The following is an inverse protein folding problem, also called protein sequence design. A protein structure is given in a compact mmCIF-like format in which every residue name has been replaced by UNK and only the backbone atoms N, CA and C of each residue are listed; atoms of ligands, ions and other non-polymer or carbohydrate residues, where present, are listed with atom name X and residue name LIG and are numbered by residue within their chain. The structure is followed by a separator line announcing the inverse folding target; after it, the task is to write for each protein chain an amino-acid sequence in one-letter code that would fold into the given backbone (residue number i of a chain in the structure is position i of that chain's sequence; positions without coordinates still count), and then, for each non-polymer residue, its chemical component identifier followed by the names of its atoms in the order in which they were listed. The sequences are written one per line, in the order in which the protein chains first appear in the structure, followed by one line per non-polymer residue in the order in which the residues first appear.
data_IF_348562652920
#
_entry.id   IF_348562652920
#
_cell.length_a   1.000
_cell.length_b   1.000
_cell.length_c   1.000
_cell.angle_alpha   90.00
_cell.angle_beta   90.00
_cell.angle_gamma   90.00
#
_symmetry.space_group_name_H-M   'P 1'
#
loop_
_entity.id
_entity.type
_entity.pdbx_description
1 polymer ?
#
# COMPACT_ATOMS: atom_id res chain seq x y z
N UNK A 1 3.19 7.94 -19.32
CA UNK A 1 3.61 6.67 -18.91
C UNK A 1 4.84 6.91 -18.39
N UNK A 2 4.89 5.88 -17.75
CA UNK A 2 6.41 5.51 -16.83
C UNK A 2 7.32 4.69 -17.91
N UNK A 3 8.58 4.98 -17.89
CA UNK A 3 9.34 3.96 -18.33
C UNK A 3 10.30 3.36 -16.87
N UNK A 4 9.78 3.89 -15.67
CA UNK A 4 10.21 3.21 -14.63
C UNK A 4 9.56 1.96 -14.11
N UNK A 5 10.24 1.11 -14.25
CA UNK A 5 9.41 -0.02 -13.45
C UNK A 5 10.27 -0.34 -11.67
N UNK A 6 8.99 -0.18 -10.83
CA UNK A 6 9.21 -0.55 -9.46
C UNK A 6 8.81 -2.18 -9.13
N UNK A 7 9.96 -2.82 -8.45
CA UNK A 7 9.82 -3.96 -8.23
C UNK A 7 10.66 -4.24 -6.75
N UNK A 8 9.96 -5.33 -6.04
CA UNK A 8 10.73 -5.68 -4.67
C UNK A 8 10.77 -4.93 -3.58
N UNK A 9 9.94 -4.24 -3.41
CA UNK A 9 9.50 -3.44 -2.33
C UNK A 9 8.97 -3.84 -1.33
N UNK A 10 9.85 -3.61 -0.23
CA UNK A 10 9.30 -3.98 1.10
C UNK A 10 8.69 -2.77 1.74
N UNK A 11 7.56 -3.04 2.49
CA UNK A 11 7.01 -1.62 3.71
C UNK A 11 6.91 -2.71 4.99
N UNK A 12 7.55 -2.46 5.96
CA UNK A 12 7.69 -3.10 6.88
C UNK A 12 7.25 -2.23 8.44
N UNK A 13 6.51 -2.58 9.26
CA UNK A 13 6.58 -1.56 10.57
C UNK A 13 6.03 -0.61 10.44
N UNK A 14 4.80 -0.27 9.23
CA UNK A 14 4.44 1.24 9.81
C UNK A 14 3.58 1.11 10.33
N UNK A 15 3.72 2.69 11.41
CA UNK A 15 2.17 3.07 12.16
C UNK A 15 2.42 4.12 12.40
N UNK A 16 0.77 4.34 12.42
CA UNK A 16 0.36 5.86 12.55
C UNK A 16 -0.69 6.55 12.32
N UNK A 17 -1.01 7.44 11.83
CA UNK A 17 -2.45 8.17 11.49
C UNK A 17 -1.90 8.59 9.87
N UNK A 18 -3.41 8.61 8.89
CA UNK A 18 -3.53 9.65 8.17
C UNK A 18 -4.46 10.66 8.59
N UNK A 19 -3.78 11.86 7.36
CA UNK A 19 -4.44 12.77 7.45
C UNK A 19 -5.70 13.09 6.48
N UNK A 20 -5.52 11.55 5.62
CA UNK A 20 -6.73 10.85 4.40
C UNK A 20 -7.21 10.31 4.88
N UNK A 21 -8.27 9.51 3.64
CA UNK A 21 -8.67 8.59 4.02
C UNK A 21 -7.90 7.28 3.23
N UNK A 22 -7.77 7.39 2.17
CA UNK A 22 -6.66 6.77 1.40
C UNK A 22 -4.93 7.14 2.02
N UNK A 23 -4.86 5.95 3.12
CA UNK A 23 -3.76 5.63 3.39
C UNK A 23 -2.35 5.26 2.92
N UNK A 24 -2.76 4.35 2.17
CA UNK A 24 -1.98 3.51 1.04
C UNK A 24 -2.68 3.70 -0.38
N UNK A 25 -1.82 4.71 -1.11
CA UNK A 25 -1.96 4.46 -2.55
C UNK A 25 -0.45 3.81 -3.14
N UNK A 26 -1.19 3.00 -4.36
CA UNK A 26 0.08 2.18 -5.03
C UNK A 26 -0.72 2.77 -6.64
N UNK A 27 -0.16 3.52 -7.32
CA UNK A 27 -0.82 4.19 -8.42
C UNK A 27 0.90 4.01 -9.30
N UNK A 28 0.22 2.60 -9.83
CA UNK A 28 1.52 2.50 -10.97
C UNK A 28 0.94 2.01 -12.23
N UNK A 29 1.71 2.40 -13.59
CA UNK A 29 1.63 2.29 -14.61
C UNK A 29 0.97 1.07 -15.41
N UNK A 30 -0.20 0.84 -16.10
CA UNK A 30 -0.59 -0.15 -16.71
C UNK A 30 0.83 -0.89 -17.75
N UNK A 31 1.58 0.32 -18.47
CA UNK A 31 2.75 0.03 -18.93
C UNK A 31 3.73 -0.45 -18.06
N UNK A 32 4.01 -0.57 -17.23
CA UNK A 32 4.69 -0.69 -16.36
C UNK A 32 4.50 -1.27 -14.88
N UNK A 33 3.48 -1.80 -14.61
CA UNK A 33 3.07 -2.74 -13.53
C UNK A 33 4.08 -2.22 -12.13
N UNK A 34 3.55 -2.37 -11.24
CA UNK A 34 4.69 -2.78 -9.70
C UNK A 34 4.49 -3.95 -9.86
N UNK A 35 5.38 -4.73 -9.21
CA UNK A 35 5.22 -6.09 -8.95
C UNK A 35 6.19 -6.02 -7.80
N UNK A 36 5.57 -7.48 -7.06
CA UNK A 36 6.40 -7.79 -5.45
C UNK A 36 6.44 -6.79 -4.71
N UNK A 37 5.18 -5.93 -4.44
CA UNK A 37 5.51 -5.17 -3.47
C UNK A 37 5.19 -6.02 -2.29
N UNK A 38 5.50 -5.73 -1.04
CA UNK A 38 5.18 -6.50 0.43
C UNK A 38 4.71 -5.49 1.52
N UNK A 39 3.96 -5.90 1.98
CA UNK A 39 3.18 -5.22 3.45
C UNK A 39 3.48 -6.28 4.48
N UNK A 40 4.27 -5.42 5.27
CA UNK A 40 4.48 -6.80 6.56
C UNK A 40 4.32 -5.72 7.50
N UNK A 41 3.16 -5.62 8.88
CA UNK A 41 2.88 -5.37 9.98
C UNK A 41 2.64 -3.89 9.90
N UNK A 42 1.89 -3.40 8.83
CA UNK A 42 1.22 -1.85 8.40
C UNK A 42 0.02 -1.43 9.33
N UNK A 43 0.15 -0.92 10.17
CA UNK A 43 -0.94 -0.36 11.06
C UNK A 43 -1.14 1.43 10.79
N UNK A 44 -2.18 1.62 10.03
CA UNK A 44 -2.72 2.92 9.62
C UNK A 44 -3.88 3.31 9.84
N UNK A 45 -4.40 4.14 10.68
CA UNK A 45 -5.71 4.96 11.09
C UNK A 45 -6.24 6.05 10.62
N UNK A 46 -7.51 6.42 10.20
CA UNK A 46 -7.83 7.98 9.71
C UNK A 46 -8.54 8.35 10.85
N UNK A 47 -8.29 9.38 11.18
CA UNK A 47 -8.75 10.53 12.22
C UNK A 47 -8.99 9.75 13.83
N UNK A 48 -7.81 9.17 14.09
CA UNK A 48 -7.34 8.06 15.21
C UNK A 48 -8.97 7.14 15.44
N UNK A 49 -9.39 7.34 14.81
CA UNK A 49 -10.94 6.32 15.21
C UNK A 49 -11.25 5.13 14.25
N UNK A 50 -10.85 5.34 12.69
CA UNK A 50 -11.29 4.93 11.87
C UNK A 50 -10.13 4.07 10.85
N UNK A 51 -10.55 2.59 10.61
CA UNK A 51 -9.76 2.41 9.66
C UNK A 51 -9.59 3.15 8.47
N UNK A 52 -7.98 3.17 8.00
CA UNK A 52 -8.03 3.85 6.55
C UNK A 52 -8.59 3.19 5.59
N UNK A 53 -7.96 3.73 4.50
CA UNK A 53 -8.75 2.92 3.13
C UNK A 53 -7.22 2.61 2.39
N UNK A 54 -6.76 1.73 1.49
CA UNK A 54 -5.88 1.04 0.67
C UNK A 54 -6.34 1.22 -0.82
N UNK A 55 -5.98 1.58 -1.76
CA UNK A 55 -5.75 2.02 -2.96
C UNK A 55 -4.68 1.23 -3.91
N UNK A 56 -5.12 0.45 -4.72
CA UNK A 56 -3.66 -0.20 -6.01
C UNK A 56 -4.82 0.21 -7.38
N UNK A 57 -4.10 0.15 -8.30
CA UNK A 57 -3.56 0.66 -9.56
C UNK A 57 -2.33 -0.09 -10.14
N UNK A 58 -2.77 -1.56 -11.05
CA UNK A 58 -1.99 -1.80 -11.58
C UNK A 58 -0.27 -2.09 -10.60
N UNK A 59 -1.05 -2.99 -9.62
CA UNK A 59 0.02 -2.77 -8.63
C UNK A 59 -0.10 -4.50 -7.85
N UNK A 60 1.07 -5.18 -8.14
CA UNK A 60 0.64 -6.80 -7.78
C UNK A 60 1.44 -6.85 -6.54
N UNK A 61 1.59 -7.48 -5.31
CA UNK A 61 1.94 -8.00 -4.05
C UNK A 61 1.54 -9.49 -3.38
N UNK A 62 2.38 -8.95 -1.87
CA UNK A 62 1.65 -9.72 -1.09
C UNK A 62 1.66 -8.84 0.46
N UNK A 63 0.42 -9.10 1.33
CA UNK A 63 0.35 -8.70 2.39
C UNK A 63 0.40 -10.23 3.89
N UNK A 64 1.23 -10.10 5.11
CA UNK A 64 1.57 -10.60 6.15
C UNK A 64 1.50 -10.01 7.04
N UNK A 65 1.51 -10.74 8.05
CA UNK A 65 0.83 -10.13 9.62
C UNK A 65 -0.26 -9.32 9.75
N UNK A 66 -0.16 -8.03 11.14
CA UNK A 66 -0.89 -7.11 10.75
C UNK A 66 -1.45 -6.19 9.30
N UNK A 67 -2.25 -5.76 8.94
CA UNK A 67 -2.54 -5.19 8.00
C UNK A 67 -3.27 -4.30 7.75
N UNK A 68 -3.31 -3.06 8.53
CA UNK A 68 -4.31 -2.39 8.80
C UNK A 68 -4.37 -1.21 7.51
N UNK A 69 -5.17 -0.25 6.95
CA UNK A 69 -6.12 -0.87 5.85
C UNK A 69 -5.41 -2.38 5.56
N UNK A 70 -6.86 -2.92 5.28
CA UNK A 70 -7.02 -3.90 4.10
C UNK A 70 -6.55 -3.94 3.03
N UNK A 71 -5.46 -5.14 2.73
CA UNK A 71 -4.55 -4.94 1.04
C UNK A 71 -5.29 -4.74 0.55
N UNK A 72 -4.97 -3.73 -0.61
CA UNK A 72 -5.14 -4.18 -2.30
C UNK A 72 -4.16 -4.43 -3.23
N UNK A 73 -3.03 -5.28 -2.51
CA UNK A 73 -1.99 -6.16 -3.17
C UNK A 73 -2.06 -7.36 -3.39
#
# INVERSE_FOLDING_TARGET
ESGVKVSDVTYQDIHGTSTTEVAVKFDCSSKSPCNNIRLQDVKLTYKNVLPAQASCSHAVGSASGLVQPSSCL
#
